data_IF_856314017735
#
_entry.id   IF_856314017735
#
_cell.length_a   1.000
_cell.length_b   1.000
_cell.length_c   1.000
_cell.angle_alpha   90.00
_cell.angle_beta   90.00
_cell.angle_gamma   90.00
#
_symmetry.space_group_name_H-M   'P 1'
#
loop_
_entity.id
_entity.type
_entity.pdbx_description
1 polymer ?
#
# COMPACT_ATOMS: atom_id res chain seq x y z
N UNK A 1 -2.90 6.31 7.99
CA UNK A 1 -2.90 5.49 8.92
C UNK A 1 -1.63 4.87 9.43
N UNK A 2 -0.48 4.74 8.75
CA UNK A 2 0.86 3.73 8.73
C UNK A 2 1.87 4.91 8.22
N UNK A 3 1.90 5.93 8.30
CA UNK A 3 2.29 7.00 7.64
C UNK A 3 2.80 7.59 8.58
N UNK A 4 3.14 7.88 9.49
CA UNK A 4 3.46 9.06 10.45
C UNK A 4 4.71 8.52 11.13
N UNK A 5 5.08 7.37 10.88
CA UNK A 5 7.15 7.20 10.70
C UNK A 5 8.01 6.75 9.89
N UNK A 6 8.15 7.69 9.80
CA UNK A 6 8.97 7.27 8.42
C UNK A 6 8.24 7.53 7.21
N UNK A 7 8.40 8.48 6.30
CA UNK A 7 7.28 8.69 5.31
C UNK A 7 7.34 7.46 3.98
N UNK A 8 8.36 6.85 4.30
CA UNK A 8 9.26 5.76 3.05
C UNK A 8 8.69 4.27 3.20
N UNK A 9 8.41 4.22 4.26
CA UNK A 9 8.14 2.61 5.00
C UNK A 9 7.34 2.06 6.01
N UNK A 10 6.83 0.89 6.09
CA UNK A 10 6.14 0.59 7.33
C UNK A 10 6.63 -1.06 7.41
N UNK A 11 6.88 -0.67 8.71
CA UNK A 11 7.40 -1.78 10.08
C UNK A 11 5.78 -3.24 9.86
N UNK A 12 6.68 -4.52 9.56
CA UNK A 12 5.46 -5.38 10.00
C UNK A 12 4.87 -5.26 11.15
N UNK A 13 5.30 -4.97 12.19
CA UNK A 13 4.58 -4.96 13.43
C UNK A 13 3.76 -3.97 13.52
N UNK A 14 3.86 -2.43 12.80
CA UNK A 14 3.04 -1.97 12.58
C UNK A 14 1.88 -1.92 11.81
N UNK A 15 1.89 -3.20 10.68
CA UNK A 15 0.98 -3.77 10.10
C UNK A 15 0.40 -5.01 10.79
N UNK A 16 0.63 -5.57 11.70
CA UNK A 16 -0.14 -6.50 12.83
C UNK A 16 -0.85 -5.66 13.69
N UNK A 17 -0.08 -4.64 14.07
CA UNK A 17 -0.59 -3.57 15.35
C UNK A 17 -1.83 -2.83 14.42
N UNK A 18 -1.93 -2.68 13.13
CA UNK A 18 -3.13 -2.10 12.78
C UNK A 18 -4.49 -2.82 12.33
N UNK A 19 -3.69 -4.06 12.06
CA UNK A 19 -4.66 -5.17 11.62
C UNK A 19 -5.45 -5.80 13.13
N UNK A 20 -4.77 -5.64 14.08
CA UNK A 20 -5.54 -6.74 15.32
C UNK A 20 -6.82 -5.10 15.56
N UNK A 21 -6.19 -3.78 15.50
CA UNK A 21 -7.42 -2.59 15.63
C UNK A 21 -8.42 -2.64 14.63
N UNK A 22 -8.17 -2.72 13.33
CA UNK A 22 -9.49 -3.34 12.55
C UNK A 22 -10.01 -4.20 12.51
N UNK A 23 -9.61 -5.20 13.22
CA UNK A 23 -10.38 -6.46 13.12
C UNK A 23 -11.69 -6.74 14.18
N UNK A 24 -11.14 -6.02 15.10
CA UNK A 24 -12.51 -5.63 16.25
C UNK A 24 -13.28 -4.27 15.83
N UNK A 25 -12.88 -3.45 14.72
CA UNK A 25 -14.14 -2.39 14.74
C UNK A 25 -15.08 -2.97 13.66
N UNK A 26 -16.44 -3.02 13.09
CA UNK A 26 -17.52 -2.77 12.08
C UNK A 26 -17.03 -2.00 10.89
N UNK A 27 -17.25 -1.89 9.61
CA UNK A 27 -16.82 -1.27 8.67
C UNK A 27 -17.75 0.11 8.92
N UNK A 28 -18.04 0.96 9.70
CA UNK A 28 -18.74 1.89 9.98
C UNK A 28 -17.55 2.47 10.91
N UNK A 29 -17.45 1.95 11.87
CA UNK A 29 -16.34 2.12 13.16
C UNK A 29 -15.30 2.19 11.92
N UNK A 30 -14.47 1.65 11.47
CA UNK A 30 -13.00 1.91 10.15
C UNK A 30 -13.83 2.73 9.31
N UNK A 31 -14.85 3.31 8.63
CA UNK A 31 -15.36 4.45 7.96
C UNK A 31 -14.67 5.75 8.67
N UNK A 32 -15.54 5.90 9.55
CA UNK A 32 -14.93 6.90 10.82
C UNK A 32 -14.48 7.44 11.49
N UNK A 33 -13.65 6.16 11.63
CA UNK A 33 -12.71 6.55 12.90
C UNK A 33 -11.36 6.57 12.04
N UNK A 34 -11.11 5.86 10.64
CA UNK A 34 -9.93 5.82 9.73
C UNK A 34 -10.18 6.57 8.65
N UNK A 35 -11.40 7.83 8.20
CA UNK A 35 -12.12 8.05 7.15
C UNK A 35 -11.75 7.39 5.76
N UNK A 36 -11.77 6.12 6.04
CA UNK A 36 -11.91 5.09 4.98
C UNK A 36 -13.30 5.37 3.87
N UNK A 37 -12.96 4.95 2.90
CA UNK A 37 -14.56 4.74 1.82
C UNK A 37 -14.91 3.54 2.06
N UNK A 38 -16.02 3.31 2.00
CA UNK A 38 -17.03 1.98 2.27
C UNK A 38 -16.10 0.77 1.56
N UNK A 39 -15.92 0.87 0.25
CA UNK A 39 -15.14 0.19 -0.56
C UNK A 39 -14.15 -0.53 0.35
N UNK A 40 -13.00 0.46 0.55
CA UNK A 40 -11.89 0.23 1.21
C UNK A 40 -11.78 -0.11 2.75
N UNK A 41 -12.95 0.02 3.46
CA UNK A 41 -13.56 -0.43 5.20
C UNK A 41 -13.62 -1.95 4.64
N UNK A 42 -14.12 -2.38 3.98
CA UNK A 42 -14.23 -3.61 3.36
C UNK A 42 -13.62 -4.11 3.74
N UNK A 43 -12.53 -4.08 2.35
CA UNK A 43 -11.45 -5.00 2.60
C UNK A 43 -9.82 -4.44 2.83
N UNK A 44 -9.90 -3.89 3.98
CA UNK A 44 -8.53 -3.31 4.56
C UNK A 44 -7.81 -4.06 5.30
N UNK A 45 -8.64 -5.24 5.91
CA UNK A 45 -8.35 -6.26 6.98
C UNK A 45 -7.68 -7.16 6.16
N UNK A 46 -8.76 -7.79 5.15
CA UNK A 46 -7.80 -9.46 3.86
C UNK A 46 -6.36 -8.06 3.53
N UNK A 47 -6.40 -6.84 3.15
CA UNK A 47 -5.06 -6.17 2.55
C UNK A 47 -4.18 -6.71 3.39
N UNK A 48 -4.01 -6.25 5.09
CA UNK A 48 -3.17 -5.98 5.79
C UNK A 48 -2.96 -7.61 6.16
N UNK A 49 -3.71 -8.29 6.21
CA UNK A 49 -3.51 -10.17 5.94
C UNK A 49 -2.09 -10.33 5.23
N UNK A 50 -3.09 -10.01 3.82
CA UNK A 50 -1.85 -10.25 2.63
C UNK A 50 -0.45 -9.80 2.98
N UNK A 51 -0.39 -8.46 3.02
CA UNK A 51 0.94 -8.21 3.24
C UNK A 51 1.86 -8.35 4.38
N UNK A 52 1.13 -8.54 5.49
CA UNK A 52 1.88 -9.65 6.63
C UNK A 52 2.51 -10.83 6.31
N UNK A 53 1.68 -11.52 5.57
CA UNK A 53 1.95 -13.08 4.90
C UNK A 53 3.18 -12.79 4.12
N UNK A 54 3.00 -11.66 2.92
CA UNK A 54 4.14 -11.64 1.78
C UNK A 54 5.32 -11.48 2.91
N UNK A 55 5.65 -10.28 3.92
CA UNK A 55 6.27 -10.21 4.35
C UNK A 55 7.49 -10.68 5.57
N UNK A 56 6.68 -11.41 6.40
CA UNK A 56 6.63 -13.07 7.00
C UNK A 56 7.65 -13.84 6.11
N UNK A 57 7.09 -14.14 4.97
CA UNK A 57 7.56 -15.40 3.51
C UNK A 57 8.95 -15.14 3.58
N UNK A 58 8.88 -13.69 3.23
CA UNK A 58 10.16 -12.77 2.61
C UNK A 58 11.30 -12.57 3.88
N UNK A 59 10.96 -12.87 5.09
CA UNK A 59 11.56 -12.50 6.11
C UNK A 59 12.20 -10.78 6.02
N UNK A 60 11.01 -10.24 6.44
CA UNK A 60 11.43 -8.89 5.67
C UNK A 60 10.63 -8.00 7.34
N UNK A 61 11.34 -7.28 7.75
CA UNK A 61 11.05 -6.33 8.85
C UNK A 61 10.03 -4.99 8.03
N UNK A 62 10.11 -4.64 7.24
CA UNK A 62 9.72 -3.55 6.67
C UNK A 62 9.67 -3.53 5.11
N UNK A 63 8.21 -2.74 4.46
CA UNK A 63 8.10 -2.41 3.07
C UNK A 63 7.79 -0.92 2.94
N UNK A 64 8.55 -0.77 1.62
CA UNK A 64 8.87 0.67 1.46
C UNK A 64 7.20 1.06 0.53
N UNK A 65 7.15 1.96 0.76
CA UNK A 65 5.74 2.86 -0.02
C UNK A 65 6.52 3.79 -0.50
N UNK A 66 6.05 3.18 -2.56
CA UNK A 66 6.90 3.98 -3.44
C UNK A 66 5.62 5.32 -3.53
N UNK A 67 6.08 6.29 -3.91
CA UNK A 67 6.13 7.92 -4.48
C UNK A 67 5.05 7.99 -5.43
N UNK A 68 5.57 6.53 -6.24
CA UNK A 68 4.80 6.41 -7.75
C UNK A 68 3.90 5.32 -7.81
N UNK A 69 2.84 5.54 -8.39
CA UNK A 69 1.50 4.24 -8.64
C UNK A 69 2.08 3.90 -10.31
N UNK A 70 0.99 2.33 -9.94
CA UNK A 70 1.31 1.72 -11.82
C UNK A 70 0.96 3.06 -12.27
N UNK A 71 0.21 3.81 -12.70
CA UNK A 71 -0.40 4.88 -13.84
C UNK A 71 0.73 5.65 -13.95
N UNK A 72 1.15 6.10 -13.14
CA UNK A 72 2.80 6.85 -13.63
C UNK A 72 3.51 5.91 -14.10
N UNK A 73 4.08 4.77 -13.75
CA UNK A 73 5.35 3.78 -14.48
C UNK A 73 4.60 3.44 -15.46
N UNK A 74 3.34 3.42 -15.89
CA UNK A 74 2.53 3.14 -17.47
C UNK A 74 3.08 4.35 -18.57
N UNK A 75 2.64 5.40 -17.95
CA UNK A 75 3.15 7.10 -18.37
C UNK A 75 4.18 6.97 -18.65
N UNK A 76 5.22 6.82 -17.73
CA UNK A 76 6.76 6.90 -18.07
C UNK A 76 7.46 5.95 -18.99
N UNK A 77 6.85 4.55 -19.09
CA UNK A 77 7.28 3.21 -19.70
C UNK A 77 6.83 3.86 -21.53
N UNK A 78 5.19 4.48 -21.83
CA UNK A 78 5.06 5.04 -23.17
C UNK A 78 6.11 6.26 -23.81
N UNK A 79 6.14 6.74 -22.45
CA UNK A 79 7.22 8.13 -22.82
C UNK A 79 8.67 7.57 -23.65
N UNK A 80 9.14 6.79 -22.33
CA UNK A 80 10.72 6.19 -22.93
C UNK A 80 10.69 5.90 -24.28
N UNK A 81 9.35 4.91 -24.74
CA UNK A 81 9.42 4.19 -25.80
C UNK A 81 9.13 5.17 -27.21
N UNK A 82 8.43 6.38 -27.00
CA UNK A 82 8.64 7.63 -27.77
C UNK A 82 9.85 8.24 -28.31
N UNK A 83 10.31 8.28 -27.14
CA UNK A 83 11.43 9.18 -27.22
C UNK A 83 12.84 8.06 -27.90
N UNK A 84 12.89 6.96 -27.43
CA UNK A 84 13.66 5.74 -27.83
C UNK A 84 13.36 6.05 -29.79
N UNK A 85 12.40 5.62 -30.03
CA UNK A 85 11.46 5.68 -31.43
C UNK A 85 11.92 6.86 -32.33
N UNK A 86 11.93 7.92 -31.34
CA UNK A 86 12.69 9.57 -32.14
C UNK A 86 14.28 9.43 -32.65
N UNK A 87 14.97 8.75 -31.18
CA UNK A 87 16.60 8.78 -32.29
C UNK A 87 17.24 7.85 -32.51
N UNK A 88 16.58 6.80 -32.53
CA UNK A 88 16.91 5.33 -32.85
C UNK A 88 16.60 5.07 -34.07
N UNK A 89 15.29 5.69 -34.76
CA UNK A 89 14.43 5.24 -35.83
C UNK A 89 15.14 6.03 -37.03
#
# INVERSE_FOLDING_TARGET
LLSEHDADSISLKDMRDLSDKLTFLSIEERMSEYKLKPDRADVIVPALEIYTYVLNELSAEKISVPKMGLSDGIIYDFYKKEIYNEHVG
#
